data_IF_283177623781
#
_entry.id   IF_283177623781
#
_cell.length_a   1.000
_cell.length_b   1.000
_cell.length_c   1.000
_cell.angle_alpha   90.00
_cell.angle_beta   90.00
_cell.angle_gamma   90.00
#
_symmetry.space_group_name_H-M   'P 1'
#
loop_
_entity.id
_entity.type
_entity.pdbx_description
1 polymer ?
#
# COMPACT_ATOMS: atom_id res chain seq x y z
N UNK A 1 -3.61 -19.30 6.32
CA UNK A 1 -2.98 -18.31 5.05
C UNK A 1 -1.55 -19.07 5.00
N UNK A 2 -1.29 -19.34 3.60
CA UNK A 2 0.44 -19.43 3.23
C UNK A 2 0.44 -18.20 3.03
N UNK A 3 0.95 -17.44 3.46
CA UNK A 3 2.46 -16.26 3.53
C UNK A 3 3.57 -16.88 2.62
N UNK A 4 3.22 -16.24 1.38
CA UNK A 4 4.83 -16.17 0.76
C UNK A 4 5.61 -16.13 1.29
N UNK A 5 5.52 -15.52 2.68
CA UNK A 5 6.88 -14.73 3.37
C UNK A 5 6.40 -15.54 4.68
N UNK A 6 7.25 -16.36 5.18
CA UNK A 6 7.22 -16.50 6.82
C UNK A 6 8.26 -15.73 7.78
N UNK A 7 7.65 -15.62 8.90
CA UNK A 7 8.71 -14.91 9.67
C UNK A 7 9.93 -15.66 10.07
N UNK A 8 11.03 -15.44 9.82
CA UNK A 8 12.58 -15.86 9.53
C UNK A 8 13.11 -15.83 8.35
N UNK A 9 12.30 -16.00 7.23
CA UNK A 9 12.59 -16.41 5.82
C UNK A 9 14.01 -14.92 5.24
N UNK A 10 14.97 -15.51 4.50
CA UNK A 10 15.64 -14.56 4.07
C UNK A 10 15.40 -14.21 2.94
N UNK A 11 15.46 -12.61 2.45
CA UNK A 11 15.04 -12.12 1.30
C UNK A 11 16.10 -11.71 0.76
N UNK A 12 16.41 -12.07 -0.49
CA UNK A 12 17.44 -11.11 -1.23
C UNK A 12 16.66 -9.80 -2.54
N UNK A 13 17.08 -8.78 -2.16
CA UNK A 13 15.84 -7.74 -2.77
C UNK A 13 17.15 -7.21 -3.80
N UNK A 14 16.45 -6.96 -5.14
CA UNK A 14 17.64 -7.00 -6.37
C UNK A 14 17.05 -5.22 -6.35
N UNK A 15 18.13 -4.37 -5.60
CA UNK A 15 17.36 -2.86 -5.70
C UNK A 15 17.58 -2.20 -7.13
N UNK A 16 18.48 -2.98 -8.03
CA UNK A 16 18.76 -2.25 -9.50
C UNK A 16 17.77 -1.81 -10.10
N UNK A 17 16.87 -3.29 -10.13
CA UNK A 17 15.26 -3.04 -10.71
C UNK A 17 15.06 -2.17 -10.93
N UNK A 18 14.22 -1.54 -9.55
CA UNK A 18 13.85 -0.23 -9.29
C UNK A 18 14.47 1.17 -9.21
N UNK A 19 15.88 0.84 -9.57
CA UNK A 19 16.82 2.00 -9.60
C UNK A 19 17.25 2.39 -7.79
N UNK A 20 18.23 2.07 -7.57
CA UNK A 20 19.19 1.91 -6.59
C UNK A 20 19.01 3.49 -6.03
N UNK A 21 19.33 3.68 -4.75
CA UNK A 21 19.41 5.03 -3.82
C UNK A 21 20.64 5.14 -3.68
N UNK A 22 21.55 6.37 -3.68
CA UNK A 22 22.58 6.69 -3.31
C UNK A 22 23.02 7.83 -2.28
N UNK A 23 23.07 7.49 -1.26
CA UNK A 23 22.92 8.19 -0.09
C UNK A 23 24.63 8.77 1.01
N UNK A 24 24.76 9.67 1.82
CA UNK A 24 25.77 9.95 2.84
C UNK A 24 25.47 8.51 3.94
N UNK A 25 26.33 7.59 4.01
CA UNK A 25 25.90 6.53 5.49
C UNK A 25 26.44 7.34 6.63
N UNK A 26 27.52 8.56 6.57
CA UNK A 26 27.90 9.34 7.89
C UNK A 26 26.57 10.16 8.30
N UNK A 27 26.14 10.71 6.80
CA UNK A 27 24.96 11.85 7.49
C UNK A 27 24.30 10.91 8.17
N UNK A 28 23.47 9.87 7.58
CA UNK A 28 22.50 8.76 8.39
C UNK A 28 22.86 8.73 9.77
N UNK A 29 24.17 8.15 9.92
CA UNK A 29 24.89 7.60 11.42
C UNK A 29 24.05 9.33 12.30
N UNK A 30 24.29 10.16 11.82
CA UNK A 30 24.31 11.62 12.46
C UNK A 30 23.07 12.44 12.57
N UNK A 31 21.99 11.31 12.29
CA UNK A 31 20.95 12.17 11.95
C UNK A 31 20.51 13.48 11.31
N UNK A 32 21.04 13.40 10.35
CA UNK A 32 21.48 14.76 9.94
C UNK A 32 20.26 14.27 8.52
N UNK A 33 19.54 16.01 8.41
CA UNK A 33 18.72 15.37 7.01
C UNK A 33 19.60 14.70 5.89
N UNK A 34 19.09 13.67 4.88
CA UNK A 34 19.72 12.62 4.05
C UNK A 34 18.94 13.40 2.69
N UNK A 35 20.35 13.57 1.98
CA UNK A 35 20.04 13.77 0.50
C UNK A 35 19.81 12.43 -0.46
N UNK A 36 19.11 12.09 -0.65
CA UNK A 36 19.16 10.69 -1.62
C UNK A 36 18.59 11.05 -2.79
N UNK A 37 20.06 10.07 -3.64
CA UNK A 37 19.89 10.07 -5.29
C UNK A 37 19.04 9.07 -5.58
N UNK A 38 18.35 8.58 -6.21
CA UNK A 38 17.99 7.69 -7.31
C UNK A 38 18.23 7.72 -8.41
N UNK A 39 19.29 6.47 -9.04
CA UNK A 39 19.75 6.22 -10.29
C UNK A 39 18.03 5.72 -11.00
N UNK A 40 18.18 6.10 -12.05
CA UNK A 40 17.15 4.92 -13.13
C UNK A 40 17.52 3.61 -12.63
N UNK A 41 16.46 2.51 -12.56
CA UNK A 41 15.95 1.05 -12.37
C UNK A 41 16.26 0.92 -13.54
N UNK A 42 16.46 -0.28 -14.12
CA UNK A 42 16.28 -1.24 -15.49
C UNK A 42 14.45 -1.95 -15.93
N UNK A 43 13.81 -1.63 -15.03
CA UNK A 43 12.72 -2.35 -15.45
C UNK A 43 11.55 -1.35 -14.64
N UNK A 44 10.48 -0.84 -15.25
CA UNK A 44 8.85 -0.06 -14.65
C UNK A 44 8.33 -1.16 -13.74
N UNK A 45 7.48 -0.36 -12.59
CA UNK A 45 6.39 -1.14 -11.80
C UNK A 45 5.46 -1.70 -12.02
N UNK A 46 5.07 -3.20 -11.57
CA UNK A 46 4.33 -3.75 -12.42
C UNK A 46 2.82 -4.03 -11.50
N UNK A 47 2.15 -4.42 -11.37
CA UNK A 47 0.90 -4.77 -10.87
C UNK A 47 1.08 -6.12 -10.20
N UNK A 48 0.71 -6.66 -9.33
CA UNK A 48 1.01 -7.78 -8.43
C UNK A 48 2.32 -8.36 -7.90
N UNK A 49 3.60 -6.96 -8.41
CA UNK A 49 5.08 -7.51 -8.55
C UNK A 49 5.39 -6.94 -6.74
N UNK A 50 6.52 -7.76 -6.26
CA UNK A 50 6.22 -8.10 -4.51
C UNK A 50 7.33 -6.53 -4.60
N UNK A 51 7.03 -5.34 -4.00
CA UNK A 51 7.77 -4.40 -3.70
C UNK A 51 8.08 -4.49 -2.02
N UNK A 52 10.04 -4.26 -2.30
CA UNK A 52 10.29 -4.06 -0.60
C UNK A 52 10.64 -2.14 -0.86
N UNK A 53 10.27 -1.52 0.22
CA UNK A 53 10.33 -0.36 0.76
C UNK A 53 10.60 0.18 2.14
N UNK A 54 10.70 1.70 1.96
CA UNK A 54 10.58 1.78 3.73
C UNK A 54 9.49 2.68 4.21
N UNK A 55 9.10 2.44 5.16
CA UNK A 55 7.67 2.52 5.42
C UNK A 55 7.86 4.43 5.81
N UNK A 56 6.88 5.44 4.60
CA UNK A 56 6.82 6.59 4.36
C UNK A 56 6.24 7.68 5.83
N UNK A 57 5.98 6.93 6.98
CA UNK A 57 5.36 7.67 7.84
C UNK A 57 6.24 7.04 9.21
N UNK A 58 7.50 7.24 9.51
CA UNK A 58 8.14 6.42 10.68
C UNK A 58 7.78 7.33 11.99
N UNK A 59 7.36 8.71 12.29
CA UNK A 59 7.03 9.66 13.26
C UNK A 59 5.38 9.82 13.93
N UNK A 60 5.13 10.42 11.91
CA UNK A 60 3.81 11.25 12.28
C UNK A 60 3.22 10.46 11.06
N UNK A 61 1.87 10.21 11.13
CA UNK A 61 0.85 9.99 10.14
C UNK A 61 0.73 11.18 8.81
N UNK A 62 0.61 12.22 8.88
CA UNK A 62 0.57 13.96 8.56
C UNK A 62 2.04 13.57 7.71
N UNK A 63 2.60 13.46 7.95
CA UNK A 63 4.46 13.90 7.59
C UNK A 63 4.89 12.57 6.61
N UNK A 64 5.39 12.71 5.65
CA UNK A 64 6.60 11.68 4.66
C UNK A 64 8.15 11.77 5.51
N UNK A 65 8.06 11.03 5.96
CA UNK A 65 9.69 10.77 6.53
C UNK A 65 10.30 9.74 5.77
N UNK A 66 11.47 9.30 6.19
CA UNK A 66 12.18 8.20 5.75
C UNK A 66 13.19 7.51 7.01
N UNK A 67 12.72 6.06 7.43
CA UNK A 67 13.25 5.39 8.08
C UNK A 67 14.52 4.31 7.27
N UNK A 68 15.39 4.56 7.43
CA UNK A 68 16.50 3.36 6.65
C UNK A 68 16.26 1.97 7.86
N UNK A 69 15.89 1.91 8.38
CA UNK A 69 15.77 0.46 9.05
C UNK A 69 14.38 -0.26 9.01
N UNK A 70 13.74 0.64 8.78
CA UNK A 70 12.20 0.02 8.57
C UNK A 70 11.91 -0.21 7.69
N UNK A 71 11.75 -1.67 6.85
CA UNK A 71 11.13 -2.10 5.56
C UNK A 71 9.98 -2.68 5.75
N UNK A 72 9.13 -2.65 4.69
CA UNK A 72 7.85 -3.39 4.43
C UNK A 72 8.34 -4.10 3.10
N UNK A 73 7.27 -5.19 3.00
CA UNK A 73 7.30 -6.10 1.78
C UNK A 73 5.71 -5.90 1.94
N UNK A 74 5.36 -5.45 0.10
CA UNK A 74 3.68 -5.63 0.00
C UNK A 74 3.88 -5.67 -1.75
N UNK A 75 2.55 -6.33 -1.67
CA UNK A 75 2.17 -6.25 -3.34
C UNK A 75 1.74 -5.07 -4.01
N UNK A 76 2.11 -4.87 -4.79
CA UNK A 76 1.72 -3.52 -5.56
C UNK A 76 0.77 -4.10 -6.42
N UNK A 77 -0.83 -3.84 -5.95
CA UNK A 77 -1.81 -3.81 -6.74
C UNK A 77 -2.37 -2.97 -7.60
N UNK A 78 -2.10 -1.45 -7.64
CA UNK A 78 -2.34 -0.94 -8.48
C UNK A 78 -0.86 0.22 -8.75
N UNK A 79 -0.99 1.15 -10.00
CA UNK A 79 -0.40 1.80 -10.60
C UNK A 79 -0.76 3.61 -10.54
N UNK A 80 0.36 4.44 -10.98
CA UNK A 80 0.12 5.76 -10.87
C UNK A 80 -1.49 5.84 -12.19
N UNK A 81 -2.21 6.42 -12.43
CA UNK A 81 -3.26 6.40 -13.18
C UNK A 81 -4.55 5.66 -12.95
N UNK A 82 -3.96 4.09 -12.11
CA UNK A 82 -4.92 3.37 -11.61
C UNK A 82 -5.96 3.58 -11.21
N UNK A 83 -7.53 3.51 -11.38
CA UNK A 83 -8.60 3.27 -10.25
C UNK A 83 -8.99 2.21 -9.62
N UNK A 84 -9.01 1.72 -8.07
CA UNK A 84 -8.51 0.81 -7.75
C UNK A 84 -10.05 0.60 -7.03
N UNK A 85 -10.28 -0.34 -6.57
CA UNK A 85 -11.57 -0.80 -6.33
C UNK A 85 -11.65 -2.01 -5.71
N UNK A 86 -11.94 -2.45 -4.39
CA UNK A 86 -12.27 -3.91 -3.77
C UNK A 86 -14.25 -4.07 -3.88
N UNK A 87 -14.02 -5.10 -4.15
CA UNK A 87 -15.63 -5.33 -4.44
C UNK A 87 -15.80 -6.75 -3.58
N UNK A 88 -16.57 -7.33 -3.13
CA UNK A 88 -16.52 -8.59 -2.26
C UNK A 88 -15.25 -9.05 -1.89
N UNK A 89 -14.24 -8.12 -1.05
CA UNK A 89 -13.20 -8.61 -0.91
C UNK A 89 -11.70 -8.50 -2.13
N UNK A 90 -12.14 -9.19 -3.04
CA UNK A 90 -11.55 -8.72 -4.31
C UNK A 90 -10.95 -7.52 -5.09
N UNK A 91 -10.01 -7.45 -4.97
CA UNK A 91 -9.11 -5.98 -5.55
C UNK A 91 -9.22 -6.38 -7.33
N UNK A 92 -9.77 -4.73 -7.79
CA UNK A 92 -9.89 -4.66 -9.23
C UNK A 92 -9.60 -3.41 -9.29
N UNK A 93 -9.01 -3.43 -10.37
CA UNK A 93 -8.33 -2.03 -11.20
C UNK A 93 -9.33 -1.76 -12.59
N UNK A 94 -9.95 -0.84 -12.42
CA UNK A 94 -10.54 -0.26 -14.17
C UNK A 94 -9.40 -0.54 -15.28
N UNK A 95 -10.41 -1.15 -15.68
CA UNK A 95 -10.04 -1.24 -17.65
C UNK A 95 -8.66 -2.73 -17.27
N UNK A 96 -8.54 -3.31 -16.02
CA UNK A 96 -7.39 -4.73 -16.01
C UNK A 96 -8.50 -5.28 -15.64
N UNK A 97 -8.17 -6.91 -16.66
CA UNK A 97 -9.56 -8.19 -16.09
C UNK A 97 -8.15 -9.52 -15.51
N UNK A 98 -6.95 -9.12 -15.25
CA UNK A 98 -6.18 -10.27 -14.56
C UNK A 98 -5.96 -10.00 -13.05
N UNK A 99 -6.02 -11.14 -12.62
CA UNK A 99 -6.18 -11.42 -10.70
C UNK A 99 -5.37 -10.37 -10.13
N UNK A 100 -5.88 -9.98 -9.28
CA UNK A 100 -5.07 -9.04 -8.42
C UNK A 100 -4.22 -9.56 -6.90
N UNK A 101 -3.43 -9.48 -6.65
CA UNK A 101 -2.83 -9.75 -5.16
C UNK A 101 -2.87 -10.70 -4.84
N UNK A 102 -3.08 -11.50 -3.52
CA UNK A 102 -3.21 -12.84 -3.20
C UNK A 102 -4.56 -13.23 -3.03
N UNK A 103 -5.18 -14.16 -4.46
CA UNK A 103 -6.27 -14.48 -4.40
C UNK A 103 -6.45 -15.56 -3.10
N UNK A 104 -5.93 -17.02 -2.32
CA UNK A 104 -5.87 -17.48 -1.62
C UNK A 104 -6.73 -16.89 -0.61
N UNK A 105 -6.04 -15.68 -0.05
CA UNK A 105 -6.25 -14.66 1.31
C UNK A 105 -7.50 -13.95 0.92
N UNK A 106 -7.83 -13.24 -0.35
CA UNK A 106 -9.15 -12.89 -0.55
C UNK A 106 -10.12 -13.99 -0.49
N UNK A 107 -9.96 -15.11 -1.07
CA UNK A 107 -11.23 -16.29 -0.49
C UNK A 107 -11.58 -16.44 1.09
N UNK A 108 -10.75 -16.51 1.53
CA UNK A 108 -10.20 -16.47 2.54
C UNK A 108 -11.25 -15.94 3.97
N UNK A 109 -10.77 -14.57 3.45
CA UNK A 109 -11.61 -13.12 4.32
C UNK A 109 -12.98 -13.39 3.67
N UNK A 110 -13.35 -13.83 2.38
CA UNK A 110 -14.58 -13.67 2.08
C UNK A 110 -15.21 -14.33 3.19
N UNK A 111 -15.02 -15.47 2.94
CA UNK A 111 -15.12 -17.14 3.37
C UNK A 111 -15.30 -16.54 5.55
N UNK A 112 -14.29 -15.76 5.69
CA UNK A 112 -14.55 -15.25 7.30
C UNK A 112 -15.47 -14.32 7.64
N UNK A 113 -15.57 -13.35 6.62
CA UNK A 113 -16.92 -12.37 6.89
C UNK A 113 -18.41 -12.94 6.37
N UNK A 114 -18.63 -14.02 5.80
CA UNK A 114 -19.75 -14.68 5.68
C UNK A 114 -20.42 -14.77 6.95
N UNK A 115 -19.75 -14.86 8.03
CA UNK A 115 -20.19 -15.18 9.54
C UNK A 115 -20.71 -13.43 10.03
N UNK A 116 -21.98 -13.14 10.51
CA UNK A 116 -21.59 -11.68 11.37
C UNK A 116 -21.06 -11.73 12.76
N UNK A 117 -20.55 -12.76 13.09
CA UNK A 117 -20.28 -12.65 14.68
C UNK A 117 -18.52 -12.27 14.23
N UNK A 118 -17.94 -12.85 13.07
CA UNK A 118 -16.36 -12.10 12.43
C UNK A 118 -16.74 -10.65 12.24
N UNK A 119 -17.57 -10.26 11.55
CA UNK A 119 -18.01 -8.72 11.15
C UNK A 119 -17.92 -8.16 12.37
N UNK A 120 -19.11 -7.70 13.17
CA UNK A 120 -19.23 -7.55 14.42
C UNK A 120 -17.63 -7.27 14.87
N UNK A 121 -17.10 -8.12 15.28
CA UNK A 121 -15.77 -8.64 16.03
C UNK A 121 -14.80 -7.88 15.50
N UNK A 122 -14.86 -7.70 14.22
CA UNK A 122 -13.63 -6.56 13.44
C UNK A 122 -14.41 -5.37 13.66
N UNK A 123 -15.37 -4.75 13.28
CA UNK A 123 -16.14 -3.73 13.79
C UNK A 123 -15.53 -3.05 15.07
N UNK A 124 -15.98 -3.83 16.28
CA UNK A 124 -15.42 -3.84 17.73
C UNK A 124 -13.90 -3.75 17.79
N UNK A 125 -13.25 -4.30 16.71
CA UNK A 125 -11.49 -4.17 16.88
C UNK A 125 -11.03 -3.07 15.91
N UNK A 126 -11.75 -2.40 15.16
CA UNK A 126 -11.34 -1.03 14.56
C UNK A 126 -10.82 -1.38 13.16
N UNK A 127 -10.84 -2.75 12.61
CA UNK A 127 -10.28 -3.71 12.11
C UNK A 127 -11.06 -3.49 10.71
N UNK A 128 -12.27 -3.32 10.32
CA UNK A 128 -13.61 -3.38 9.33
C UNK A 128 -13.48 -2.12 8.18
N UNK A 129 -13.39 -1.37 9.22
CA UNK A 129 -13.53 -0.02 8.02
C UNK A 129 -12.33 0.10 7.89
N UNK A 130 -12.15 0.85 6.46
CA UNK A 130 -10.99 1.30 6.14
C UNK A 130 -10.93 2.81 5.91
N UNK A 131 -9.35 3.48 6.06
CA UNK A 131 -8.97 5.10 6.37
C UNK A 131 -10.39 5.99 4.94
N UNK A 132 -10.75 6.77 5.12
CA UNK A 132 -10.64 7.77 6.26
C UNK A 132 -11.95 6.92 7.22
N UNK A 133 -12.38 6.06 7.15
CA UNK A 133 -13.06 5.72 8.45
C UNK A 133 -15.33 6.83 8.59
N UNK A 134 -15.11 7.01 7.23
CA UNK A 134 -16.24 8.01 6.77
C UNK A 134 -17.19 7.18 6.42
N UNK A 135 -18.16 7.83 7.54
CA UNK A 135 -19.69 7.64 7.32
C UNK A 135 -20.53 7.54 5.84
N UNK A 136 -20.09 8.89 5.03
CA UNK A 136 -20.19 9.24 3.83
C UNK A 136 -19.59 7.72 2.81
N UNK A 137 -18.79 7.41 2.58
CA UNK A 137 -17.73 6.25 1.88
C UNK A 137 -18.19 5.10 2.07
N UNK A 138 -18.59 5.03 3.38
CA UNK A 138 -18.29 3.67 4.32
C UNK A 138 -17.19 2.58 3.54
N UNK A 139 -16.08 2.99 3.07
CA UNK A 139 -15.16 1.63 2.88
C UNK A 139 -15.13 0.85 4.40
N UNK A 140 -14.57 -0.28 3.48
CA UNK A 140 -14.47 -1.15 4.20
C UNK A 140 -13.23 -2.19 3.48
N UNK A 141 -13.09 -3.45 4.53
CA UNK A 141 -11.89 -4.55 4.10
C UNK A 141 -12.83 -5.10 2.67
N UNK A 142 -14.05 -5.03 3.06
CA UNK A 142 -14.68 -5.88 1.80
C UNK A 142 -15.63 -5.15 0.72
N UNK A 143 -15.48 -3.88 1.01
CA UNK A 143 -15.79 -2.86 -0.30
C UNK A 143 -14.95 -1.17 -0.22
N UNK A 144 -14.34 -1.35 -1.38
CA UNK A 144 -13.64 -0.09 -0.49
C UNK A 144 -13.50 0.29 -2.48
N UNK A 145 -13.57 1.87 -2.62
CA UNK A 145 -13.42 2.72 -3.60
C UNK A 145 -14.59 2.63 -4.47
N UNK A 146 -14.67 3.39 -5.72
CA UNK A 146 -13.25 3.92 -6.22
C UNK A 146 -12.34 4.55 -5.99
N UNK A 147 -11.00 4.59 -6.22
CA UNK A 147 -10.23 5.61 -5.41
C UNK A 147 -8.92 5.54 -6.81
N UNK A 148 -8.88 6.83 -7.05
CA UNK A 148 -8.32 6.92 -8.31
C UNK A 148 -6.56 7.39 -7.77
N UNK A 149 -5.44 6.58 -8.29
CA UNK A 149 -4.39 7.01 -7.78
C UNK A 149 -3.49 7.51 -8.72
N UNK A 150 -3.39 9.38 -8.39
CA UNK A 150 -2.78 10.19 -9.23
C UNK A 150 -1.58 9.72 -10.48
N UNK A 151 -1.47 10.22 -11.06
CA UNK A 151 -0.36 9.92 -12.33
C UNK A 151 0.49 11.53 -12.44
N UNK A 152 1.70 10.88 -12.50
CA UNK A 152 2.82 12.46 -13.03
C UNK A 152 1.77 13.35 -14.11
N UNK A 153 1.88 14.61 -13.64
CA UNK A 153 1.32 15.52 -14.32
C UNK A 153 -0.37 15.67 -13.99
N UNK A 154 -1.17 15.11 -12.92
CA UNK A 154 -2.58 15.58 -13.26
C UNK A 154 -2.76 16.50 -11.76
N UNK A 155 -3.67 16.77 -11.88
CA UNK A 155 -3.83 17.96 -11.34
C UNK A 155 -4.80 17.81 -10.37
N UNK A 156 -4.45 18.00 -9.01
CA UNK A 156 -5.82 17.84 -7.84
C UNK A 156 -6.18 18.84 -7.61
N UNK A 157 -7.47 19.49 -7.31
CA UNK A 157 -8.30 20.46 -6.92
C UNK A 157 -8.67 20.66 -5.62
N UNK A 158 -7.46 21.19 -4.27
CA UNK A 158 -7.54 21.08 -3.01
C UNK A 158 -8.71 21.90 -2.84
N UNK A 159 -9.52 20.91 -2.27
CA UNK A 159 -11.19 21.38 -1.77
C UNK A 159 -11.14 21.61 -0.34
N UNK A 160 -11.95 22.17 0.50
CA UNK A 160 -12.08 21.61 2.25
C UNK A 160 -12.55 20.44 2.73
N UNK A 161 -13.20 19.95 1.17
CA UNK A 161 -13.71 18.22 1.86
C UNK A 161 -12.41 17.82 1.65
N UNK A 162 -11.41 17.80 0.65
CA UNK A 162 -10.03 17.27 1.21
C UNK A 162 -9.06 17.24 2.30
N UNK A 163 -9.12 18.55 2.31
CA UNK A 163 -8.39 19.09 4.00
C UNK A 163 -9.05 18.46 5.34
N UNK A 164 -10.21 18.03 5.51
CA UNK A 164 -11.02 17.23 6.25
C UNK A 164 -11.10 15.94 6.34
N UNK A 165 -10.48 15.04 5.24
CA UNK A 165 -9.96 13.86 5.58
C UNK A 165 -9.22 12.94 6.63
#
# INVERSE_FOLDING_TARGET
MESVLIPDDYVLVNKMLKGPRIFRLGDARQHKPLHIDRLKGFSEFQRNEVLVFNFPYPERWDSIGFNLMLYYVKRCIALPGDTVEIRDTRYRVRGYDKELGNIVSQNSLAHFLEKPRNVEKMIQENCFFAYPGDTILKWSIKDFGPFYLPSRGDTIVMDLSLIHI
#
